data_IF_050278435810
#
_entry.id   IF_050278435810
#
_cell.length_a   1.000
_cell.length_b   1.000
_cell.length_c   1.000
_cell.angle_alpha   90.00
_cell.angle_beta   90.00
_cell.angle_gamma   90.00
#
_symmetry.space_group_name_H-M   'P 1'
#
loop_
_entity.id
_entity.type
_entity.pdbx_description
1 polymer ?
#
# COMPACT_ATOMS: atom_id res chain seq x y z
N UNK A 1 24.37 36.10 -33.74
CA UNK A 1 23.44 35.35 -34.80
C UNK A 1 23.36 33.96 -35.52
N UNK A 2 24.43 33.40 -35.46
CA UNK A 2 24.60 32.17 -35.96
C UNK A 2 24.51 31.01 -34.67
N UNK A 3 24.85 31.35 -33.38
CA UNK A 3 24.61 30.56 -32.18
C UNK A 3 23.64 30.57 -31.56
N UNK A 4 22.73 31.96 -32.31
CA UNK A 4 21.02 31.80 -31.28
C UNK A 4 20.37 30.66 -32.42
N UNK A 5 20.70 30.90 -33.58
CA UNK A 5 19.91 29.32 -34.60
C UNK A 5 20.71 28.26 -34.45
N UNK A 6 21.51 27.78 -34.27
CA UNK A 6 21.94 26.76 -33.77
C UNK A 6 21.47 26.47 -32.09
N UNK A 7 20.91 27.41 -31.16
CA UNK A 7 20.59 26.83 -30.15
C UNK A 7 19.18 26.42 -30.41
N UNK A 8 18.60 27.33 -31.12
CA UNK A 8 16.93 27.14 -31.86
C UNK A 8 16.90 25.75 -32.52
N UNK A 9 17.66 25.54 -33.35
CA UNK A 9 17.81 24.38 -33.90
C UNK A 9 18.04 23.21 -33.10
N UNK A 10 19.39 23.40 -32.10
CA UNK A 10 18.71 22.01 -31.15
C UNK A 10 18.15 21.84 -29.68
N UNK A 11 17.23 23.10 -29.97
CA UNK A 11 16.61 22.88 -28.74
C UNK A 11 15.09 21.88 -29.38
N UNK A 12 14.83 22.99 -30.92
CA UNK A 12 13.83 22.50 -31.84
C UNK A 12 14.18 20.55 -31.94
N UNK A 13 14.76 20.37 -32.30
CA UNK A 13 15.35 19.06 -32.70
C UNK A 13 14.90 18.04 -31.45
N UNK A 14 15.45 18.25 -30.24
CA UNK A 14 15.24 17.99 -29.31
C UNK A 14 13.85 17.73 -28.78
N UNK A 15 13.06 19.10 -28.90
CA UNK A 15 11.99 19.08 -28.73
C UNK A 15 10.96 18.15 -29.13
N UNK A 16 11.26 17.73 -30.29
CA UNK A 16 10.60 16.63 -31.72
C UNK A 16 11.05 15.10 -31.18
N UNK A 17 12.18 15.00 -30.69
CA UNK A 17 12.92 13.84 -29.95
C UNK A 17 11.65 13.54 -28.64
N UNK A 18 11.45 14.35 -28.02
CA UNK A 18 10.80 14.17 -26.85
C UNK A 18 9.12 13.84 -27.46
N UNK A 19 8.67 14.62 -28.04
CA UNK A 19 7.38 13.86 -28.64
C UNK A 19 7.26 12.83 -29.80
N UNK A 20 8.17 12.67 -30.22
CA UNK A 20 8.78 11.34 -31.28
C UNK A 20 8.75 9.99 -29.98
N UNK A 21 10.12 9.89 -28.97
CA UNK A 21 10.45 8.98 -28.46
C UNK A 21 9.13 8.82 -27.11
N UNK A 22 8.25 9.97 -26.37
CA UNK A 22 6.81 9.21 -25.80
C UNK A 22 5.72 9.38 -27.09
N UNK A 23 6.16 9.05 -28.06
CA UNK A 23 4.74 8.59 -29.19
C UNK A 23 5.12 7.20 -29.43
N UNK A 24 6.59 6.99 -29.59
CA UNK A 24 6.98 5.13 -30.16
C UNK A 24 6.85 4.44 -29.21
N UNK A 25 6.88 4.51 -27.97
CA UNK A 25 6.41 3.42 -27.19
C UNK A 25 7.26 2.41 -26.54
N UNK A 26 8.34 2.69 -27.04
CA UNK A 26 10.20 1.77 -26.75
C UNK A 26 11.31 2.23 -26.24
N UNK A 27 11.23 3.48 -25.10
CA UNK A 27 12.31 3.89 -24.30
C UNK A 27 12.02 2.82 -23.25
N UNK A 28 13.88 2.31 -23.03
CA UNK A 28 13.89 1.54 -22.23
C UNK A 28 13.87 2.25 -19.88
N UNK A 29 14.19 1.70 -19.28
CA UNK A 29 14.15 2.48 -18.11
C UNK A 29 14.95 3.53 -17.97
N UNK A 30 16.41 3.41 -18.52
CA UNK A 30 17.86 4.39 -18.48
C UNK A 30 17.56 5.42 -19.79
N UNK A 31 16.75 5.08 -20.57
CA UNK A 31 16.68 6.54 -21.25
C UNK A 31 15.54 6.94 -20.86
N UNK A 32 14.85 6.39 -20.27
CA UNK A 32 13.64 7.39 -19.66
C UNK A 32 14.78 8.20 -18.23
N UNK A 33 15.50 7.61 -17.41
CA UNK A 33 15.65 8.32 -16.04
C UNK A 33 16.85 9.56 -16.93
N UNK A 34 17.62 9.30 -17.90
CA UNK A 34 18.00 10.29 -18.78
C UNK A 34 17.54 11.34 -19.48
N UNK A 35 16.31 11.17 -20.08
CA UNK A 35 14.90 12.08 -20.43
C UNK A 35 14.85 12.87 -19.43
N UNK A 36 14.44 12.29 -18.39
CA UNK A 36 13.92 13.09 -17.23
C UNK A 36 15.17 13.77 -16.61
N UNK A 37 16.24 13.48 -16.67
CA UNK A 37 17.34 14.46 -16.13
C UNK A 37 17.59 15.72 -16.94
N UNK A 38 17.99 15.45 -17.95
CA UNK A 38 17.80 16.29 -19.34
C UNK A 38 16.71 17.29 -18.89
N UNK A 39 15.72 16.83 -19.02
CA UNK A 39 14.20 18.00 -18.92
C UNK A 39 14.45 18.62 -17.89
N UNK A 40 14.88 17.92 -16.77
CA UNK A 40 15.52 19.19 -15.49
C UNK A 40 16.18 20.28 -15.72
N UNK A 41 17.61 19.41 -16.42
CA UNK A 41 18.05 20.48 -16.37
C UNK A 41 18.75 21.60 -17.85
N UNK A 42 17.30 21.19 -18.54
CA UNK A 42 17.44 22.05 -19.64
C UNK A 42 16.13 23.00 -19.52
N UNK A 43 15.51 22.48 -18.63
CA UNK A 43 13.84 23.46 -18.43
C UNK A 43 13.64 23.46 -16.74
N UNK A 44 14.37 23.79 -15.75
CA UNK A 44 14.13 23.99 -14.49
C UNK A 44 13.00 24.25 -14.18
N UNK A 45 12.11 25.06 -14.96
CA UNK A 45 11.11 25.89 -14.33
C UNK A 45 9.86 25.82 -15.33
N UNK A 46 10.30 25.06 -16.50
CA UNK A 46 9.07 24.76 -17.34
C UNK A 46 8.12 23.51 -16.97
N UNK A 47 7.17 24.19 -15.86
CA UNK A 47 6.21 22.76 -15.40
C UNK A 47 5.25 21.66 -16.27
N UNK A 48 5.09 22.58 -17.81
CA UNK A 48 4.24 21.75 -18.94
C UNK A 48 5.63 20.77 -19.39
N UNK A 49 6.66 21.14 -19.56
CA UNK A 49 7.50 20.00 -20.08
C UNK A 49 7.54 18.94 -18.95
N UNK A 50 7.76 19.33 -18.08
CA UNK A 50 8.24 18.55 -16.47
C UNK A 50 7.08 17.58 -17.05
N UNK A 51 5.71 18.01 -16.18
CA UNK A 51 4.65 17.00 -16.48
C UNK A 51 4.46 15.76 -17.55
N UNK A 52 4.72 16.54 -18.62
CA UNK A 52 5.05 15.48 -20.27
C UNK A 52 5.74 14.57 -20.08
N UNK A 53 6.80 14.62 -19.47
CA UNK A 53 7.66 13.68 -19.19
C UNK A 53 7.34 12.79 -17.89
N UNK A 54 7.54 13.41 -17.28
CA UNK A 54 6.67 12.63 -15.69
C UNK A 54 5.83 11.47 -15.74
N UNK A 55 4.41 12.41 -16.17
CA UNK A 55 2.93 11.96 -16.68
C UNK A 55 3.38 10.49 -17.53
N UNK A 56 4.24 10.64 -18.62
CA UNK A 56 4.93 9.71 -19.32
C UNK A 56 5.23 8.50 -19.10
N UNK A 57 6.63 8.91 -18.01
CA UNK A 57 7.30 7.81 -17.09
C UNK A 57 6.31 6.86 -16.22
N UNK A 58 5.39 7.91 -15.58
CA UNK A 58 4.81 7.24 -14.45
C UNK A 58 3.70 6.21 -15.09
N UNK A 59 3.20 6.44 -16.07
CA UNK A 59 2.20 5.75 -16.56
C UNK A 59 2.54 4.51 -17.63
N UNK A 60 4.22 4.19 -17.65
CA UNK A 60 4.73 3.26 -17.61
C UNK A 60 5.35 2.55 -16.36
N UNK A 61 5.82 3.14 -15.47
CA UNK A 61 6.29 3.15 -14.29
C UNK A 61 5.96 3.51 -12.87
N UNK A 62 4.55 2.91 -12.83
CA UNK A 62 3.79 3.92 -12.17
C UNK A 62 4.34 3.09 -9.96
N UNK A 63 4.48 2.93 -9.78
CA UNK A 63 5.35 2.23 -8.66
C UNK A 63 6.47 2.55 -8.26
N UNK A 64 7.26 3.52 -9.16
CA UNK A 64 8.84 4.03 -9.08
C UNK A 64 8.24 5.66 -8.06
N UNK A 65 8.00 5.27 -6.80
CA UNK A 65 7.68 6.43 -5.56
C UNK A 65 9.19 7.29 -5.53
N UNK A 66 10.04 6.76 -6.01
CA UNK A 66 11.01 8.18 -5.93
C UNK A 66 11.40 8.69 -6.98
N UNK A 67 10.88 8.84 -7.81
CA UNK A 67 10.18 9.87 -9.24
C UNK A 67 8.68 10.00 -9.25
N UNK A 68 7.68 9.56 -8.09
CA UNK A 68 6.77 10.54 -7.82
C UNK A 68 7.26 11.67 -6.92
N UNK A 69 8.49 11.13 -5.92
CA UNK A 69 8.82 12.25 -4.88
C UNK A 69 9.07 13.39 -5.61
N UNK A 70 10.35 13.22 -6.67
CA UNK A 70 10.65 14.11 -7.64
C UNK A 70 9.94 15.13 -8.24
N UNK A 71 8.88 14.43 -9.05
CA UNK A 71 7.78 14.92 -10.25
C UNK A 71 6.53 16.31 -8.42
N UNK A 72 6.14 15.70 -7.71
CA UNK A 72 5.73 16.42 -6.94
C UNK A 72 6.53 17.60 -6.24
N UNK A 73 7.68 16.99 -6.04
CA UNK A 73 8.79 18.42 -5.42
C UNK A 73 8.44 20.10 -6.24
N UNK A 74 8.52 18.95 -7.47
CA UNK A 74 8.35 20.08 -8.62
C UNK A 74 7.31 21.25 -8.90
N UNK A 75 6.55 20.33 -8.47
CA UNK A 75 5.07 20.49 -8.61
C UNK A 75 4.87 21.59 -7.32
N UNK A 76 5.47 21.02 -6.31
CA UNK A 76 5.05 22.08 -5.00
C UNK A 76 6.02 23.64 -5.45
N UNK A 77 6.97 23.32 -5.84
CA UNK A 77 7.57 24.84 -6.78
C UNK A 77 7.24 25.61 -7.42
N UNK A 78 6.41 25.09 -8.48
CA UNK A 78 6.01 25.56 -9.71
C UNK A 78 4.34 25.85 -10.17
N UNK A 79 3.96 25.29 -8.75
CA UNK A 79 2.33 24.83 -9.09
C UNK A 79 1.74 25.32 -7.70
N UNK A 80 0.18 25.87 -7.64
CA UNK A 80 -1.05 25.63 -6.90
C UNK A 80 -0.78 24.38 -6.07
N UNK A 81 -1.45 24.47 -4.13
CA UNK A 81 -1.62 23.40 -3.96
C UNK A 81 -2.48 22.51 -3.97
N UNK A 82 -3.47 23.00 -4.78
CA UNK A 82 -4.34 21.95 -5.48
C UNK A 82 -3.82 20.79 -6.51
N UNK A 83 -2.76 21.23 -7.14
CA UNK A 83 -2.37 20.80 -8.32
C UNK A 83 -1.11 19.91 -7.77
N UNK A 84 -0.90 20.39 -6.49
CA UNK A 84 0.44 19.29 -5.89
C UNK A 84 -0.81 18.10 -5.05
N UNK A 85 -2.05 18.53 -4.68
CA UNK A 85 -2.57 17.22 -3.94
C UNK A 85 -3.19 16.76 -5.06
N UNK A 86 -3.16 17.05 -6.40
CA UNK A 86 -4.10 16.09 -7.54
C UNK A 86 -2.92 15.05 -8.10
N UNK A 87 -1.35 15.63 -7.82
CA UNK A 87 0.03 14.65 -8.11
C UNK A 87 -0.62 13.53 -7.00
N UNK A 88 -0.54 14.11 -5.45
CA UNK A 88 -0.42 13.17 -4.65
C UNK A 88 -1.69 11.81 -4.19
N UNK A 89 -2.73 12.63 -4.78
CA UNK A 89 -3.95 11.58 -5.48
C UNK A 89 -3.91 10.34 -6.36
N UNK A 90 -3.08 10.87 -7.23
CA UNK A 90 -3.45 10.33 -8.53
C UNK A 90 -1.36 9.24 -8.12
N UNK A 91 -0.38 9.43 -7.25
CA UNK A 91 0.60 8.84 -6.97
C UNK A 91 0.17 7.73 -5.83
N UNK A 92 -1.22 8.47 -4.92
CA UNK A 92 -1.63 6.73 -4.19
C UNK A 92 -2.54 5.92 -4.69
N UNK A 93 -2.78 6.69 -5.97
CA UNK A 93 -3.67 5.44 -6.57
C UNK A 93 -3.04 4.77 -7.53
N UNK A 94 -1.64 4.80 -7.95
CA UNK A 94 -1.11 4.28 -8.97
C UNK A 94 0.19 3.45 -7.76
N UNK A 95 0.16 3.85 -6.58
CA UNK A 95 0.74 3.26 -5.50
C UNK A 95 0.46 2.78 -4.02
N UNK A 96 -0.26 2.80 -4.16
CA UNK A 96 -1.65 2.51 -3.11
C UNK A 96 -1.03 1.50 -1.58
N UNK A 97 -0.04 0.44 -2.40
CA UNK A 97 0.48 -0.33 -1.20
C UNK A 97 1.65 0.19 -0.82
N UNK A 98 2.71 1.53 -1.69
CA UNK A 98 3.89 2.21 -0.85
C UNK A 98 4.11 3.24 0.80
N UNK A 99 4.31 2.42 1.46
CA UNK A 99 4.38 3.47 2.64
C UNK A 99 4.98 5.17 2.48
N UNK A 100 5.96 4.96 1.80
CA UNK A 100 6.53 6.22 1.42
C UNK A 100 6.15 6.72 0.61
N UNK A 101 4.89 6.62 -0.11
CA UNK A 101 4.32 7.89 -0.91
C UNK A 101 2.74 8.53 0.09
N UNK A 102 2.49 7.56 0.87
CA UNK A 102 1.67 7.81 1.93
C UNK A 102 2.18 8.96 2.85
N UNK A 103 3.78 8.71 3.88
CA UNK A 103 4.75 9.31 4.45
C UNK A 103 4.88 11.10 3.83
N UNK A 104 4.96 11.00 3.00
CA UNK A 104 5.16 12.28 1.96
C UNK A 104 3.96 12.81 2.23
N UNK A 105 2.58 11.86 1.84
CA UNK A 105 1.46 13.23 1.33
C UNK A 105 1.09 13.41 2.36
N UNK A 106 0.86 12.90 4.10
CA UNK A 106 0.85 13.04 5.19
C UNK A 106 1.93 14.20 5.92
N UNK A 107 3.12 14.15 5.57
CA UNK A 107 3.65 15.24 5.98
C UNK A 107 3.72 16.42 4.95
N UNK A 108 3.45 16.65 3.64
CA UNK A 108 2.86 17.51 2.85
C UNK A 108 1.71 18.14 4.01
N UNK A 109 0.40 17.47 3.81
CA UNK A 109 -0.45 17.65 4.20
C UNK A 109 -0.61 17.99 5.99
N UNK A 110 0.50 17.79 6.36
CA UNK A 110 1.17 18.77 8.35
C UNK A 110 1.15 19.53 8.07
N UNK A 111 1.70 20.21 6.56
CA UNK A 111 2.25 21.27 6.59
C UNK A 111 1.51 22.66 6.06
N UNK A 112 0.20 21.38 5.04
CA UNK A 112 -0.20 22.87 4.47
C UNK A 112 -1.72 22.92 4.41
N UNK A 113 -2.14 21.53 5.15
CA UNK A 113 -3.78 21.65 5.24
C UNK A 113 -3.97 22.28 6.51
N UNK A 114 -5.12 23.58 6.40
CA UNK A 114 -5.57 24.23 7.02
C UNK A 114 -6.48 23.24 8.78
N UNK A 115 -7.46 22.21 8.13
CA UNK A 115 -8.07 21.86 9.43
C UNK A 115 -7.38 20.62 9.40
N UNK A 116 -6.70 20.37 10.71
CA UNK A 116 -6.66 19.03 11.59
C UNK A 116 -7.09 17.86 11.22
N UNK A 117 -8.25 17.55 10.82
CA UNK A 117 -9.38 17.20 10.60
C UNK A 117 -8.60 16.22 9.69
N UNK A 118 -8.66 17.32 8.73
CA UNK A 118 -8.23 16.60 7.24
C UNK A 118 -6.49 15.87 7.35
N UNK A 119 -5.91 16.02 7.97
CA UNK A 119 -5.01 15.57 8.50
C UNK A 119 -5.17 13.84 8.76
N UNK A 120 -5.70 14.06 9.75
CA UNK A 120 -6.05 12.90 10.49
C UNK A 120 -6.99 11.74 9.21
N UNK A 121 -7.74 12.29 8.61
CA UNK A 121 -8.31 11.55 7.95
C UNK A 121 -8.02 10.69 6.48
N UNK A 122 -6.69 11.85 6.67
CA UNK A 122 -5.73 11.31 5.92
C UNK A 122 -4.34 10.20 6.20
N UNK A 123 -3.88 10.24 7.25
CA UNK A 123 -3.26 9.65 7.92
C UNK A 123 -3.88 7.70 8.43
N UNK A 124 -5.63 8.11 8.42
CA UNK A 124 -6.69 7.22 8.80
C UNK A 124 -6.75 6.47 7.32
N UNK A 125 -6.71 7.26 6.11
CA UNK A 125 -7.36 6.49 4.96
C UNK A 125 -5.78 5.94 4.71
N UNK A 126 -4.32 6.32 4.73
CA UNK A 126 -3.36 5.99 4.30
C UNK A 126 -2.98 4.60 5.20
N UNK A 127 -3.58 4.23 6.54
CA UNK A 127 -3.08 3.40 7.53
C UNK A 127 -4.29 2.14 7.25
N UNK A 128 -5.55 2.76 6.70
CA UNK A 128 -6.03 0.94 6.24
C UNK A 128 -5.54 0.23 4.96
N UNK A 129 -4.42 1.15 4.42
CA UNK A 129 -4.07 0.51 3.34
C UNK A 129 -2.76 -0.33 3.45
N UNK A 130 -1.80 0.59 4.52
CA UNK A 130 -0.07 0.01 4.91
C UNK A 130 -0.13 -0.06 5.87
N UNK A 131 -1.57 -0.02 7.48
CA UNK A 131 -1.21 -0.20 8.62
C UNK A 131 -0.42 -1.92 8.58
N UNK A 132 -0.83 -2.77 7.94
CA UNK A 132 -0.55 -4.15 8.03
C UNK A 132 1.40 -4.49 7.34
N UNK A 133 1.75 -3.50 6.98
CA UNK A 133 3.04 -3.18 6.36
C UNK A 133 4.06 -3.10 7.46
N UNK A 134 4.93 -3.98 7.78
CA UNK A 134 6.27 -4.11 8.44
C UNK A 134 6.88 -2.91 8.86
N UNK A 135 6.91 -1.99 7.92
CA UNK A 135 8.12 -0.36 7.61
C UNK A 135 6.87 0.02 7.71
N UNK A 136 5.33 0.12 8.64
CA UNK A 136 4.43 1.20 8.43
C UNK A 136 4.97 1.92 10.18
N UNK A 137 5.70 1.77 10.49
CA UNK A 137 6.37 2.40 11.35
C UNK A 137 6.52 3.78 11.07
N UNK A 138 6.66 4.07 10.23
CA UNK A 138 7.52 5.65 9.06
C UNK A 138 6.38 6.20 9.64
N UNK A 139 5.36 5.85 9.40
CA UNK A 139 3.71 6.85 9.41
C UNK A 139 3.09 6.99 10.41
N UNK A 140 3.48 5.77 11.54
CA UNK A 140 3.00 5.56 12.89
C UNK A 140 4.13 6.79 13.53
N UNK A 141 5.02 7.25 13.30
CA UNK A 141 5.84 7.93 14.26
C UNK A 141 5.21 9.50 13.68
N UNK A 142 5.01 9.38 12.45
CA UNK A 142 4.28 10.99 12.16
C UNK A 142 3.33 11.50 12.55
N UNK A 143 2.22 10.06 12.96
CA UNK A 143 0.94 10.64 12.87
C UNK A 143 1.07 10.78 14.95
N UNK A 144 1.83 10.07 15.23
CA UNK A 144 1.82 10.11 16.51
C UNK A 144 2.62 11.26 17.06
N UNK A 145 3.39 11.72 16.07
CA UNK A 145 4.14 13.36 16.44
C UNK A 145 2.95 14.33 16.47
N UNK A 146 1.80 13.97 15.06
CA UNK A 146 0.82 15.20 14.85
C UNK A 146 -0.30 15.31 15.96
N UNK A 147 -0.70 13.80 16.33
CA UNK A 147 -1.50 13.74 17.38
C UNK A 147 -0.72 14.31 19.14
N UNK A 148 0.41 14.37 19.05
CA UNK A 148 0.76 14.66 20.28
C UNK A 148 0.92 16.30 19.79
N UNK A 149 1.58 16.84 18.77
CA UNK A 149 1.24 17.68 18.92
C UNK A 149 0.08 19.01 18.98
N UNK A 150 -0.67 18.61 18.71
CA UNK A 150 -1.97 18.93 18.36
C UNK A 150 -2.82 19.00 20.16
N UNK A 151 -1.91 18.36 21.07
CA UNK A 151 -2.63 17.41 22.48
C UNK A 151 -4.12 17.01 22.47
N UNK A 152 -4.32 16.48 21.44
CA UNK A 152 -5.52 15.51 21.01
C UNK A 152 -5.35 14.41 21.81
N UNK A 153 -5.37 14.29 23.19
CA UNK A 153 -5.42 12.68 23.73
C UNK A 153 -6.28 11.71 23.73
N UNK A 154 -7.39 11.66 23.44
CA UNK A 154 -8.13 11.03 22.56
C UNK A 154 -7.61 10.06 21.65
N UNK A 155 -7.16 11.20 20.76
CA UNK A 155 -6.65 10.78 19.66
C UNK A 155 -5.44 10.02 19.46
N UNK A 156 -4.66 10.36 20.59
CA UNK A 156 -3.26 9.59 20.94
C UNK A 156 -3.49 8.08 21.52
N UNK A 157 -4.54 8.16 22.36
CA UNK A 157 -4.48 7.20 22.65
C UNK A 157 -5.35 5.79 22.21
N UNK A 158 -5.92 6.34 21.23
CA UNK A 158 -6.38 5.71 19.57
C UNK A 158 -5.11 4.91 18.92
N UNK A 159 -4.31 5.83 18.68
CA UNK A 159 -3.18 6.09 17.87
C UNK A 159 -2.29 4.48 18.08
N UNK A 160 -1.68 5.07 20.05
CA UNK A 160 -1.24 3.79 20.22
C UNK A 160 -1.70 2.46 20.37
N UNK A 161 -2.90 2.68 20.71
CA UNK A 161 -3.93 1.27 20.66
C UNK A 161 -3.76 0.54 19.07
N UNK A 162 -4.18 1.36 18.29
CA UNK A 162 -3.96 0.68 16.79
C UNK A 162 -2.58 0.38 16.62
N UNK A 163 -1.46 0.80 16.62
CA UNK A 163 -0.31 0.94 16.80
C UNK A 163 0.64 -0.67 17.21
N UNK A 164 -0.30 -0.74 18.21
CA UNK A 164 -0.16 -1.79 18.86
C UNK A 164 -0.62 -3.55 18.18
N UNK A 165 -1.70 -3.70 17.50
CA UNK A 165 -2.95 -4.31 16.71
C UNK A 165 -1.80 -5.09 15.79
N UNK A 166 -0.58 -5.10 15.14
CA UNK A 166 -0.18 -5.80 14.13
C UNK A 166 1.38 -5.24 13.63
N UNK A 167 2.03 -6.32 14.31
CA UNK A 167 3.66 -5.96 13.95
C UNK A 167 4.28 -5.16 13.16
N UNK A 168 5.53 -4.13 13.84
CA UNK A 168 6.01 -2.95 13.06
C UNK A 168 7.31 -3.54 13.62
N UNK A 169 8.59 -3.06 12.71
CA UNK A 169 9.96 -2.73 12.91
C UNK A 169 10.02 -2.30 14.61
N UNK A 170 9.24 -0.99 15.06
CA UNK A 170 9.30 -0.33 16.29
C UNK A 170 8.02 -1.12 17.11
N UNK A 171 7.35 -1.74 17.04
CA UNK A 171 6.55 -2.52 17.78
C UNK A 171 6.92 -2.22 19.42
N UNK A 172 7.75 -3.18 19.80
CA UNK A 172 8.30 -2.78 21.47
C UNK A 172 8.47 -1.28 22.13
N UNK A 173 8.88 -0.19 20.73
CA UNK A 173 9.16 1.21 21.43
C UNK A 173 7.81 1.74 21.32
N UNK A 174 6.62 1.38 20.38
CA UNK A 174 4.97 1.50 20.69
C UNK A 174 4.33 1.38 22.00
N UNK A 175 5.15 0.38 22.21
CA UNK A 175 4.43 -0.42 23.74
C UNK A 175 5.08 -0.10 24.73
N UNK A 176 6.57 0.29 24.77
CA UNK A 176 6.98 1.11 25.64
C UNK A 176 6.84 2.79 26.01
N UNK A 177 6.17 3.20 24.99
CA UNK A 177 5.82 4.85 24.88
C UNK A 177 4.28 4.76 24.95
N UNK A 178 2.97 3.58 24.90
CA UNK A 178 2.30 3.19 26.09
C UNK A 178 1.97 3.00 26.75
N UNK A 179 2.90 2.35 27.85
CA UNK A 179 3.10 1.80 29.27
C UNK A 179 3.27 3.41 29.84
N UNK A 180 4.62 4.42 29.29
CA UNK A 180 4.50 5.61 29.54
C UNK A 180 3.48 6.43 29.90
N UNK A 181 2.70 6.69 28.83
CA UNK A 181 1.52 7.36 28.87
C UNK A 181 0.63 6.77 30.10
N UNK A 182 0.57 5.38 30.20
CA UNK A 182 -0.10 4.95 31.36
C UNK A 182 0.31 5.32 32.42
N UNK A 183 1.54 5.34 32.83
CA UNK A 183 1.86 5.54 34.00
C UNK A 183 1.68 6.74 34.49
N UNK A 184 1.64 8.14 33.37
CA UNK A 184 1.19 9.36 33.59
C UNK A 184 -0.24 9.36 33.94
N UNK A 185 -0.76 8.64 33.47
CA UNK A 185 -2.43 8.77 33.98
C UNK A 185 -2.71 8.39 35.31
N UNK A 186 -1.91 6.92 35.70
CA UNK A 186 -1.69 6.83 36.89
C UNK A 186 -1.54 7.97 38.37
N UNK A 187 0.01 8.09 37.86
CA UNK A 187 0.29 9.32 38.59
C UNK A 187 -1.18 9.90 38.74
N UNK A 188 -1.07 10.73 37.80
CA UNK A 188 -2.50 11.79 37.82
C UNK A 188 -3.73 11.49 38.99
N UNK A 189 -4.32 10.17 38.27
CA UNK A 189 -4.68 9.87 39.12
C UNK A 189 -4.70 9.70 40.80
N UNK A 190 -3.65 9.10 41.08
CA UNK A 190 -3.03 8.91 42.40
C UNK A 190 -3.11 10.63 42.72
N UNK A 191 -2.47 11.18 42.28
CA UNK A 191 -2.04 12.98 42.61
C UNK A 191 -3.74 13.90 43.12
N UNK A 192 -5.05 13.23 42.45
CA UNK A 192 -6.09 13.38 42.61
C UNK A 192 -6.79 12.09 43.53
N UNK A 193 -6.73 11.11 44.25
CA UNK A 193 -6.98 10.33 44.90
C UNK A 193 -6.44 10.90 46.05
N UNK A 194 -5.40 11.62 46.54
CA UNK A 194 -4.65 12.20 47.91
C UNK A 194 -5.44 13.09 48.67
N UNK A 195 -6.25 13.92 47.39
CA UNK A 195 -7.61 14.95 48.12
C UNK A 195 -9.00 14.59 48.22
N UNK A 196 -9.16 13.29 47.58
CA UNK A 196 -10.66 12.90 48.47
C UNK A 196 -10.64 11.21 48.65
N UNK A 197 -10.72 10.29 50.07
CA UNK A 197 -10.62 10.01 50.78
C UNK A 197 -12.21 9.23 50.23
N UNK A 198 -12.35 7.88 49.53
CA UNK A 198 -12.65 6.72 50.19
C UNK A 198 -12.57 5.44 48.95
N UNK A 199 -12.00 4.30 49.19
CA UNK A 199 -11.90 2.89 48.36
C UNK A 199 -12.22 1.88 48.89
N UNK A 200 -13.43 1.00 48.72
CA UNK A 200 -13.95 0.03 48.97
C UNK A 200 -13.26 -0.94 48.13
N UNK A 201 -12.55 -1.65 48.01
CA UNK A 201 -12.09 -2.67 46.59
C UNK A 201 -13.00 -3.85 46.82
N UNK A 202 -13.82 -4.24 46.08
CA UNK A 202 -14.22 -5.91 45.75
C UNK A 202 -13.54 -6.12 44.29
N UNK A 203 -13.02 -7.08 44.55
CA UNK A 203 -12.45 -8.07 43.43
C UNK A 203 -13.12 -8.47 42.21
N UNK A 204 -12.99 -8.72 41.30
CA UNK A 204 -13.32 -9.82 40.15
C UNK A 204 -12.71 -10.29 39.38
N UNK A 205 -13.05 -11.68 39.42
CA UNK A 205 -12.55 -12.82 38.77
C UNK A 205 -12.67 -12.56 37.04
N UNK A 206 -11.94 -13.20 36.35
CA UNK A 206 -12.27 -14.51 35.24
C UNK A 206 -13.19 -14.26 34.04
N UNK A 207 -12.76 -13.81 33.16
CA UNK A 207 -12.79 -14.89 31.75
C UNK A 207 -11.38 -14.63 30.79
N UNK A 208 -11.05 -15.76 30.95
CA UNK A 208 -10.20 -16.05 29.75
C UNK A 208 -11.14 -16.42 28.49
N UNK A 209 -11.75 -15.63 27.61
CA UNK A 209 -12.25 -15.73 26.15
C UNK A 209 -11.30 -14.31 25.50
N UNK A 210 -10.98 -15.30 24.23
CA UNK A 210 -10.37 -14.30 23.06
C UNK A 210 -11.45 -13.11 22.65
N UNK A 211 -11.30 -11.89 23.14
CA UNK A 211 -11.32 -11.07 23.62
C UNK A 211 -11.19 -10.19 22.16
N UNK A 212 -11.61 -10.53 20.90
CA UNK A 212 -11.55 -9.10 19.88
C UNK A 212 -12.84 -7.78 20.70
N UNK A 213 -11.94 -7.12 20.61
CA UNK A 213 -12.47 -5.82 21.40
C UNK A 213 -13.11 -5.38 20.15
N UNK A 214 -14.64 -4.62 19.87
CA UNK A 214 -14.77 -3.70 19.15
C UNK A 214 -13.95 -2.40 18.86
N UNK A 215 -13.96 -1.94 18.09
CA UNK A 215 -13.31 -0.14 17.60
C UNK A 215 -14.52 0.42 18.49
N UNK A 216 -15.83 0.67 18.63
CA UNK A 216 -16.89 0.85 19.12
C UNK A 216 -16.81 1.34 20.42
N UNK A 217 -15.88 -0.01 20.89
CA UNK A 217 -15.70 -0.51 22.67
C UNK A 217 -14.53 0.26 23.32
N UNK A 218 -13.43 0.51 22.42
CA UNK A 218 -12.17 1.02 22.47
C UNK A 218 -12.47 2.54 22.63
N UNK A 219 -13.22 3.02 22.07
CA UNK A 219 -13.72 4.73 22.05
C UNK A 219 -14.82 4.62 23.18
N UNK A 220 -15.18 4.44 23.72
CA UNK A 220 -16.01 4.45 24.78
C UNK A 220 -15.14 4.59 26.25
N UNK A 221 -13.94 3.53 26.11
CA UNK A 221 -13.47 3.21 27.09
C UNK A 221 -12.20 4.59 27.19
N UNK A 222 -12.01 4.93 26.20
CA UNK A 222 -10.75 6.16 26.08
C UNK A 222 -11.43 7.10 26.01
N UNK A 223 -12.61 7.63 26.12
CA UNK A 223 -14.00 8.54 26.37
C UNK A 223 -13.65 9.14 27.45
N UNK A 224 -14.30 7.54 28.09
CA UNK A 224 -14.18 7.27 29.83
C UNK A 224 -13.06 7.36 30.69
N UNK A 225 -11.86 7.29 30.12
CA UNK A 225 -10.39 7.52 30.47
C UNK A 225 -10.27 8.92 30.70
N UNK A 226 -10.65 9.57 29.68
CA UNK A 226 -10.67 10.80 29.82
C UNK A 226 -11.50 12.02 30.21
N UNK A 227 -12.49 11.83 31.12
CA UNK A 227 -13.65 12.00 31.28
C UNK A 227 -13.37 12.23 32.48
N UNK A 228 -12.83 13.71 33.58
CA UNK A 228 -12.65 13.74 34.75
C UNK A 228 -13.51 13.91 35.37
N UNK A 229 -14.80 13.73 35.49
CA UNK A 229 -15.97 13.71 36.14
C UNK A 229 -16.47 12.40 36.82
N UNK A 230 -15.74 11.06 36.19
CA UNK A 230 -15.83 10.26 36.49
C UNK A 230 -15.34 9.03 37.54
N UNK A 231 -14.78 9.42 38.62
CA UNK A 231 -13.72 9.32 39.48
C UNK A 231 -13.60 7.77 39.65
N UNK A 232 -14.38 7.14 39.76
CA UNK A 232 -13.77 5.95 40.08
C UNK A 232 -14.16 4.45 38.60
N UNK A 233 -15.34 5.24 37.67
CA UNK A 233 -15.30 4.36 36.22
C UNK A 233 -13.59 5.21 35.53
N UNK A 234 -13.04 5.95 35.81
CA UNK A 234 -12.15 6.55 35.14
C UNK A 234 -10.68 5.44 35.07
N UNK A 235 -10.57 5.12 36.70
CA UNK A 235 -9.83 3.97 37.21
C UNK A 235 -10.22 2.65 36.55
N UNK A 236 -11.43 2.23 36.51
CA UNK A 236 -11.93 1.25 35.46
C UNK A 236 -11.60 1.02 34.34
N UNK A 237 -11.77 2.49 33.49
CA UNK A 237 -11.32 2.58 31.86
C UNK A 237 -9.88 2.42 31.63
N UNK A 238 -9.30 3.42 32.88
CA UNK A 238 -7.68 2.80 32.87
C UNK A 238 -7.32 1.48 32.50
N UNK A 239 -7.91 0.33 34.06
CA UNK A 239 -7.47 -0.91 33.51
C UNK A 239 -7.53 -1.77 32.31
N UNK A 240 -9.03 -1.59 31.86
CA UNK A 240 -9.19 -1.84 30.72
C UNK A 240 -8.67 -1.28 29.37
N UNK A 241 -8.37 0.13 29.51
CA UNK A 241 -6.88 0.13 28.37
C UNK A 241 -5.82 -0.28 28.12
N UNK A 242 -5.12 -0.39 30.01
CA UNK A 242 -4.14 -1.46 30.01
C UNK A 242 -4.51 -2.59 29.42
N UNK A 243 -5.04 -3.64 29.72
CA UNK A 243 -5.17 -4.49 29.36
C UNK A 243 -5.49 -5.05 28.05
N UNK A 244 -6.30 -4.11 27.55
CA UNK A 244 -5.68 -3.81 25.76
C UNK A 244 -4.78 -3.91 25.18
N UNK A 245 -4.15 -2.67 25.83
CA UNK A 245 -2.57 -2.40 24.62
C UNK A 245 -1.67 -3.90 25.16
N UNK A 246 -1.69 -4.53 26.51
CA UNK A 246 -0.94 -5.53 26.89
C UNK A 246 -1.63 -6.58 25.83
N UNK A 247 -2.53 -7.40 25.66
CA UNK A 247 -2.76 -7.61 25.21
C UNK A 247 -2.79 -7.63 23.73
N UNK A 248 -2.83 -6.86 22.97
CA UNK A 248 -2.60 -5.96 21.64
C UNK A 248 -1.08 -6.38 21.44
N UNK A 249 -0.85 -5.73 21.98
CA UNK A 249 1.12 -5.93 21.93
C UNK A 249 1.57 -7.51 22.10
N UNK A 250 0.73 -8.60 23.42
CA UNK A 250 1.16 -9.86 23.25
C UNK A 250 0.68 -10.49 22.26
N UNK A 251 -0.13 -10.44 21.50
CA UNK A 251 -0.54 -10.84 20.13
C UNK A 251 0.43 -10.71 18.98
N UNK A 252 0.72 -8.80 18.62
CA UNK A 252 1.86 -8.93 17.61
C UNK A 252 3.05 -8.71 17.91
N UNK A 253 3.37 -9.43 19.08
CA UNK A 253 5.03 -9.90 19.15
C UNK A 253 4.96 -11.13 19.35
N UNK A 254 3.98 -12.32 19.62
CA UNK A 254 3.95 -13.63 18.99
C UNK A 254 4.14 -13.75 17.30
N UNK A 255 3.08 -13.14 16.18
CA UNK A 255 3.17 -13.17 15.08
C UNK A 255 4.32 -12.78 15.08
N UNK A 256 4.78 -11.18 15.16
CA UNK A 256 6.46 -10.77 15.12
C UNK A 256 7.39 -11.98 14.99
N UNK A 257 7.59 -12.66 16.53
CA UNK A 257 8.67 -13.58 16.11
C UNK A 257 8.86 -14.51 15.09
N UNK A 258 7.43 -15.39 14.42
CA UNK A 258 7.21 -15.52 13.29
C UNK A 258 7.40 -15.37 12.26
N UNK A 259 7.25 -13.52 12.08
CA UNK A 259 7.78 -13.47 10.59
C UNK A 259 8.98 -12.43 10.51
N UNK A 260 9.84 -12.31 11.60
CA UNK A 260 11.10 -11.43 11.53
C UNK A 260 11.84 -11.77 10.55
N UNK A 261 11.97 -13.16 10.54
CA UNK A 261 13.02 -13.96 9.81
C UNK A 261 12.93 -13.91 8.28
N UNK A 262 11.54 -13.65 7.32
CA UNK A 262 11.44 -13.09 6.34
C UNK A 262 11.47 -11.28 6.10
N UNK A 263 11.26 -11.02 7.02
CA UNK A 263 11.28 -9.02 6.76
C UNK A 263 12.52 -9.08 6.49
N UNK A 264 13.60 -9.66 8.09
CA UNK A 264 14.80 -9.21 7.78
C UNK A 264 15.69 -9.77 6.13
N UNK A 265 15.29 -10.53 6.14
CA UNK A 265 15.86 -11.35 4.66
C UNK A 265 14.93 -10.35 3.16
N UNK A 266 14.32 -9.68 3.52
CA UNK A 266 13.98 -8.56 2.15
C UNK A 266 14.96 -7.29 2.25
N UNK A 267 15.69 -7.82 1.48
CA UNK A 267 16.51 -6.17 0.97
C UNK A 267 16.13 -4.84 0.40
N UNK A 268 14.99 -5.37 -0.95
CA UNK A 268 14.60 -4.15 -1.63
C UNK A 268 12.81 -4.40 -1.66
N UNK A 269 12.66 -3.44 -1.39
CA UNK A 269 10.95 -3.07 -0.78
C UNK A 269 10.70 -2.37 -1.96
N UNK A 270 11.40 -1.70 -2.84
CA UNK A 270 10.86 -0.53 -3.91
C UNK A 270 11.34 -1.36 -5.23
N UNK A 271 9.90 -0.70 -6.01
CA UNK A 271 10.14 -1.57 -7.25
C UNK A 271 11.64 -0.83 -8.35
N UNK A 272 12.32 -1.81 -8.83
CA UNK A 272 12.96 -1.75 -10.32
C UNK A 272 12.84 -2.43 -11.46
N UNK A 273 13.19 -1.82 -12.19
CA UNK A 273 13.66 -2.94 -13.19
C UNK A 273 14.61 -4.05 -13.25
N UNK A 274 15.61 -3.80 -12.75
CA UNK A 274 16.47 -4.96 -12.12
C UNK A 274 16.01 -6.17 -11.54
N UNK A 275 16.55 -7.37 -12.17
CA UNK A 275 15.70 -8.34 -11.54
C UNK A 275 15.90 -8.14 -9.95
N UNK A 276 15.19 -9.17 -9.00
CA UNK A 276 15.26 -9.57 -7.63
C UNK A 276 16.38 -10.73 -7.48
N UNK A 277 17.27 -10.18 -6.48
CA UNK A 277 17.62 -12.06 -6.17
C UNK A 277 16.77 -13.14 -6.20
N UNK A 278 17.15 -14.34 -6.31
CA UNK A 278 16.27 -15.39 -6.58
C UNK A 278 16.34 -15.81 -5.01
N UNK A 279 17.02 -15.81 -4.37
CA UNK A 279 16.94 -15.94 -2.45
C UNK A 279 15.76 -15.13 -1.87
N UNK A 280 15.81 -13.73 -2.62
CA UNK A 280 14.66 -12.74 -2.34
C UNK A 280 13.17 -13.68 -2.73
N UNK A 281 13.01 -13.67 -4.11
CA UNK A 281 11.83 -14.49 -4.78
C UNK A 281 11.25 -15.63 -3.97
N UNK A 282 12.12 -16.34 -3.28
CA UNK A 282 12.24 -18.02 -2.60
C UNK A 282 11.70 -17.32 -1.29
N UNK A 283 12.02 -16.42 -0.70
CA UNK A 283 11.72 -15.90 0.46
C UNK A 283 10.11 -15.22 0.55
N UNK A 284 9.95 -14.38 -0.71
CA UNK A 284 8.89 -13.79 -0.77
C UNK A 284 7.56 -14.51 -1.45
N UNK A 285 7.84 -16.35 -1.69
CA UNK A 285 6.85 -17.08 -2.02
C UNK A 285 6.81 -17.72 -0.18
N UNK A 286 7.91 -18.29 0.21
CA UNK A 286 7.78 -18.85 1.73
C UNK A 286 7.18 -17.88 2.46
N UNK A 287 6.65 -16.94 2.31
CA UNK A 287 6.29 -15.57 3.45
C UNK A 287 4.55 -15.45 3.31
N UNK A 288 4.66 -15.56 1.73
CA UNK A 288 3.14 -15.38 1.28
C UNK A 288 2.66 -17.07 1.60
N UNK A 289 3.07 -18.31 1.90
CA UNK A 289 2.69 -19.22 1.93
C UNK A 289 2.27 -19.68 3.61
N UNK A 290 2.96 -18.26 4.24
CA UNK A 290 2.57 -18.41 5.46
C UNK A 290 1.53 -17.71 6.28
N UNK A 291 1.73 -16.71 4.94
CA UNK A 291 0.36 -15.92 5.40
C UNK A 291 -1.03 -16.45 5.08
N UNK A 292 -0.76 -17.06 3.93
CA UNK A 292 -2.33 -17.73 2.97
C UNK A 292 -2.47 -18.71 4.14
N UNK A 293 -1.62 -19.82 4.74
CA UNK A 293 -1.98 -20.50 5.89
C UNK A 293 -2.38 -20.15 7.27
N UNK A 294 -2.07 -19.27 7.59
CA UNK A 294 -2.06 -18.71 9.03
C UNK A 294 -2.23 -17.41 9.54
N UNK A 295 -2.92 -16.62 7.97
CA UNK A 295 -3.06 -15.37 8.52
C UNK A 295 -4.55 -14.67 8.02
N UNK A 296 -5.01 -13.75 8.26
CA UNK A 296 -6.79 -13.32 7.64
C UNK A 296 -6.30 -13.04 6.48
N UNK A 297 -7.44 -12.97 5.20
CA UNK A 297 -7.59 -12.58 4.12
C UNK A 297 -7.42 -10.93 4.04
N UNK A 298 -7.31 -10.23 4.39
CA UNK A 298 -7.32 -8.99 4.39
C UNK A 298 -5.44 -8.44 4.66
N UNK A 299 -5.37 -9.21 5.41
CA UNK A 299 -3.15 -8.76 5.75
C UNK A 299 -2.68 -10.16 4.28
N UNK A 300 -3.46 -10.71 4.03
CA UNK A 300 -3.08 -12.03 3.55
C UNK A 300 -2.72 -10.72 1.41
N UNK A 301 -3.83 -10.26 1.69
CA UNK A 301 -4.17 -9.32 0.21
C UNK A 301 -2.85 -8.35 0.31
N UNK A 302 -2.98 -7.54 1.80
CA UNK A 302 -2.15 -6.70 2.10
C UNK A 302 -0.81 -7.02 1.62
N UNK A 303 -0.05 -8.56 2.16
CA UNK A 303 1.15 -9.13 1.56
C UNK A 303 1.68 -9.27 0.46
N UNK A 304 0.43 -9.47 -0.21
CA UNK A 304 0.35 -9.74 -1.70
C UNK A 304 0.69 -8.16 -2.48
N UNK A 305 -0.39 -7.23 -2.19
CA UNK A 305 0.22 -6.04 -2.42
C UNK A 305 1.44 -5.59 -2.54
N UNK A 306 2.52 -5.64 -1.47
CA UNK A 306 3.31 -5.62 -0.71
C UNK A 306 4.27 -6.32 -1.62
N UNK A 307 4.41 -7.47 -1.78
CA UNK A 307 5.40 -8.07 -2.59
C UNK A 307 5.25 -7.67 -4.15
N UNK A 308 4.36 -7.48 -4.37
CA UNK A 308 4.15 -7.10 -6.14
C UNK A 308 4.55 -5.90 -6.02
N UNK A 309 5.56 -5.17 -5.27
CA UNK A 309 6.24 -3.97 -5.45
C UNK A 309 7.12 -3.72 -6.09
N UNK A 310 8.59 -4.89 -5.41
CA UNK A 310 9.37 -5.03 -5.92
C UNK A 310 9.71 -6.09 -6.92
N UNK A 311 8.30 -7.23 -7.08
CA UNK A 311 8.30 -7.95 -8.18
C UNK A 311 7.51 -8.10 -9.22
N UNK A 312 6.69 -6.75 -9.37
CA UNK A 312 5.70 -6.36 -10.20
C UNK A 312 6.18 -7.35 -11.66
N UNK A 313 7.19 -7.19 -12.20
CA UNK A 313 8.19 -7.60 -13.24
C UNK A 313 8.08 -9.61 -13.51
N UNK A 314 7.41 -10.19 -12.65
CA UNK A 314 7.68 -11.59 -12.04
C UNK A 314 5.80 -12.02 -12.55
N UNK A 315 5.22 -12.89 -13.33
CA UNK A 315 3.83 -13.62 -13.43
C UNK A 315 3.90 -14.42 -12.79
N UNK A 316 4.43 -15.01 -11.96
CA UNK A 316 4.39 -16.32 -10.93
C UNK A 316 3.58 -15.79 -10.08
N UNK A 317 3.82 -14.29 -8.92
CA UNK A 317 3.36 -13.42 -7.93
C UNK A 317 1.80 -13.21 -8.46
N UNK A 318 1.56 -12.72 -10.00
CA UNK A 318 0.29 -12.36 -9.97
C UNK A 318 -0.85 -13.54 -10.10
N UNK A 319 -0.19 -13.98 -10.51
CA UNK A 319 -0.76 -15.77 -10.88
C UNK A 319 -1.48 -16.35 -9.53
N UNK A 320 -0.25 -16.53 -8.40
CA UNK A 320 -0.74 -17.09 -7.56
C UNK A 320 -1.24 -15.69 -6.56
N UNK A 321 -1.20 -14.48 -6.77
CA UNK A 321 -2.55 -13.72 -6.06
C UNK A 321 -3.74 -13.79 -6.31
N UNK A 322 -3.77 -13.79 -8.10
CA UNK A 322 -4.94 -14.07 -8.40
C UNK A 322 -6.12 -15.36 -8.09
N UNK A 323 -5.41 -16.58 -7.82
CA UNK A 323 -5.90 -17.40 -7.79
C UNK A 323 -5.79 -17.65 -6.41
N UNK A 324 -5.37 -17.25 -5.30
CA UNK A 324 -5.95 -16.82 -3.74
C UNK A 324 -6.73 -16.24 -3.56
N UNK A 325 -7.34 -15.51 -4.17
CA UNK A 325 -8.20 -14.12 -3.56
C UNK A 325 -9.32 -15.04 -4.83
N UNK A 326 -9.19 -15.31 -5.73
CA UNK A 326 -10.29 -16.21 -6.29
C UNK A 326 -11.38 -17.39 -5.46
N UNK A 327 -9.86 -18.00 -4.69
CA UNK A 327 -10.58 -19.22 -3.84
C UNK A 327 -11.09 -18.84 -2.67
N UNK A 328 -10.82 -17.88 -2.42
CA UNK A 328 -11.63 -17.01 -1.25
C UNK A 328 -12.55 -15.61 -1.71
N UNK A 329 -13.07 -16.14 -2.67
CA UNK A 329 -14.24 -15.54 -2.94
C UNK A 329 -14.34 -14.00 -3.32
N UNK A 330 -13.13 -13.45 -3.35
CA UNK A 330 -12.27 -12.23 -4.06
C UNK A 330 -12.03 -11.75 -5.07
N UNK A 331 -13.47 -12.46 -5.93
CA UNK A 331 -13.28 -12.06 -7.64
C UNK A 331 -13.02 -10.77 -8.18
N UNK A 332 -14.12 -9.98 -7.50
CA UNK A 332 -13.37 -8.48 -7.63
C UNK A 332 -11.84 -8.34 -7.84
N UNK A 333 -11.19 -8.50 -6.85
CA UNK A 333 -9.99 -8.22 -6.76
C UNK A 333 -8.72 -8.85 -7.34
N UNK A 334 -9.56 -10.37 -7.78
CA UNK A 334 -8.90 -11.13 -8.77
C UNK A 334 -8.53 -10.54 -10.22
N UNK A 335 -9.91 -9.97 -10.64
CA UNK A 335 -10.08 -9.28 -12.23
C UNK A 335 -9.44 -8.14 -11.82
N UNK A 336 -9.11 -7.26 -10.59
CA UNK A 336 -8.66 -5.93 -10.84
C UNK A 336 -7.10 -6.44 -10.72
N UNK A 337 -6.66 -7.22 -9.99
CA UNK A 337 -5.30 -7.93 -10.37
C UNK A 337 -4.42 -8.37 -11.28
N UNK A 338 -5.72 -9.01 -12.43
CA UNK A 338 -5.02 -9.93 -13.82
C UNK A 338 -5.07 -8.60 -14.36
N UNK A 339 -6.42 -7.44 -14.52
CA UNK A 339 -5.79 -6.26 -15.55
C UNK A 339 -4.94 -5.51 -15.13
N UNK A 340 -4.36 -5.28 -13.86
CA UNK A 340 -3.43 -4.41 -13.62
C UNK A 340 -1.63 -5.21 -14.00
N UNK A 341 -1.80 -6.23 -13.67
CA UNK A 341 -0.77 -7.19 -14.47
C UNK A 341 -0.72 -7.01 -15.87
N UNK A 342 -1.33 -7.56 -16.63
CA UNK A 342 -1.45 -7.14 -18.12
C UNK A 342 -1.49 -6.02 -18.64
N UNK A 343 -1.94 -5.13 -18.31
CA UNK A 343 -2.36 -3.63 -19.19
C UNK A 343 -1.22 -3.27 -18.44
N UNK A 344 -0.53 -3.23 -16.87
CA UNK A 344 0.74 -2.52 -16.90
C UNK A 344 1.76 -2.72 -16.73
N UNK A 345 1.93 -3.84 -15.67
CA UNK A 345 3.42 -4.21 -15.83
C UNK A 345 4.12 -5.33 -16.55
N UNK A 346 3.15 -6.16 -17.34
CA UNK A 346 3.58 -7.45 -17.94
C UNK A 346 2.75 -6.97 -19.43
N UNK A 347 2.97 -6.55 -19.64
CA UNK A 347 2.15 -5.99 -21.19
C UNK A 347 2.81 -7.19 -22.31
N UNK A 348 3.37 -7.92 -22.34
CA UNK A 348 4.67 -8.50 -23.29
C UNK A 348 4.81 -9.60 -22.55
N UNK A 349 4.13 -10.08 -21.87
CA UNK A 349 4.32 -11.36 -21.25
C UNK A 349 3.51 -12.36 -21.58
N UNK A 350 3.75 -13.45 -22.34
CA UNK A 350 2.55 -14.14 -22.67
C UNK A 350 1.67 -15.04 -21.76
N UNK A 351 2.63 -15.48 -20.88
CA UNK A 351 2.29 -16.22 -19.47
C UNK A 351 1.25 -15.93 -18.76
N UNK A 352 1.02 -14.82 -18.68
CA UNK A 352 -0.09 -13.82 -18.01
C UNK A 352 -1.32 -13.30 -19.09
N UNK A 353 -1.14 -13.48 -20.45
CA UNK A 353 -2.35 -13.09 -20.87
C UNK A 353 -3.23 -14.41 -21.14
N UNK A 354 -2.17 -15.43 -21.28
CA UNK A 354 -2.66 -16.89 -21.72
C UNK A 354 -3.37 -17.43 -20.22
N UNK A 355 -2.88 -16.94 -18.86
CA UNK A 355 -3.54 -17.34 -17.81
C UNK A 355 -4.77 -16.23 -17.60
N UNK A 356 -4.82 -15.57 -18.30
CA UNK A 356 -6.17 -14.33 -18.18
C UNK A 356 -7.16 -14.94 -19.15
N UNK A 357 -6.70 -15.48 -20.03
CA UNK A 357 -7.66 -16.17 -21.04
C UNK A 357 -8.53 -17.43 -20.66
N UNK A 358 -7.41 -18.09 -20.00
CA UNK A 358 -8.21 -19.35 -18.97
C UNK A 358 -8.69 -18.79 -17.61
N UNK A 359 -8.48 -17.68 -16.95
CA UNK A 359 -9.48 -17.31 -15.73
C UNK A 359 -10.58 -17.00 -16.32
N UNK A 360 -10.61 -16.23 -17.41
CA UNK A 360 -11.93 -15.87 -17.69
C UNK A 360 -12.96 -17.16 -18.29
N UNK A 361 -12.51 -18.27 -19.20
CA UNK A 361 -12.93 -19.50 -19.22
C UNK A 361 -13.43 -20.02 -17.82
N UNK A 362 -12.67 -19.90 -17.00
CA UNK A 362 -12.93 -20.44 -16.07
C UNK A 362 -14.21 -20.23 -14.45
N UNK A 363 -14.21 -18.40 -15.02
CA UNK A 363 -15.27 -18.04 -14.37
C UNK A 363 -16.61 -17.85 -14.84
N UNK A 364 -16.68 -18.43 -16.36
CA UNK A 364 -17.82 -18.46 -17.12
C UNK A 364 -17.97 -17.07 -17.67
N UNK A 365 -17.15 -16.80 -17.84
CA UNK A 365 -17.19 -15.90 -19.17
C UNK A 365 -16.37 -16.02 -20.34
N UNK A 366 -17.23 -16.57 -21.41
CA UNK A 366 -16.79 -17.11 -22.27
C UNK A 366 -16.26 -16.52 -24.07
N UNK A 367 -17.66 -14.84 -23.18
CA UNK A 367 -16.99 -14.23 -24.48
C UNK A 367 -15.41 -13.54 -24.12
N UNK A 368 -15.70 -12.70 -22.84
CA UNK A 368 -14.40 -12.22 -22.78
C UNK A 368 -12.92 -13.17 -22.85
N UNK A 369 -12.86 -14.44 -23.06
CA UNK A 369 -12.09 -15.21 -23.06
C UNK A 369 -11.54 -15.55 -24.19
N UNK A 370 -12.71 -15.76 -25.11
CA UNK A 370 -12.38 -16.26 -26.50
C UNK A 370 -11.41 -14.85 -27.56
N UNK A 371 -12.07 -13.53 -26.21
CA UNK A 371 -11.18 -12.29 -26.85
C UNK A 371 -9.65 -12.01 -26.31
N UNK A 372 -9.36 -12.69 -25.06
CA UNK A 372 -8.09 -12.71 -24.70
C UNK A 372 -7.13 -13.85 -24.97
N UNK A 373 -7.58 -14.39 -25.80
CA UNK A 373 -7.33 -15.43 -26.88
C UNK A 373 -6.79 -15.24 -28.19
N UNK A 374 -7.65 -14.44 -28.40
CA UNK A 374 -7.36 -13.51 -30.18
C UNK A 374 -6.48 -12.76 -29.74
N UNK A 375 -6.03 -12.43 -28.83
CA UNK A 375 -5.05 -11.33 -28.79
C UNK A 375 -3.90 -11.96 -28.07
N UNK A 376 -4.06 -12.67 -27.54
CA UNK A 376 -2.60 -14.02 -27.30
C UNK A 376 -1.86 -14.38 -28.73
N UNK A 377 -3.04 -14.50 -29.49
CA UNK A 377 -2.59 -15.19 -31.13
C UNK A 377 -1.93 -14.07 -32.01
N UNK A 378 -2.16 -12.75 -31.46
CA UNK A 378 -1.35 -11.77 -32.13
C UNK A 378 0.21 -10.85 -31.53
N UNK A 379 -0.28 -10.60 -30.33
CA UNK A 379 1.03 -10.52 -29.77
C UNK A 379 2.73 -11.75 -29.32
N UNK A 380 2.17 -12.73 -29.86
CA UNK A 380 3.46 -13.76 -29.28
C UNK A 380 3.73 -14.94 -30.63
N UNK A 381 5.37 -15.08 -31.32
CA UNK A 381 5.27 -15.78 -31.98
C UNK A 381 5.50 -17.18 -31.33
N UNK A 382 6.43 -17.28 -30.17
CA UNK A 382 6.74 -18.06 -29.45
C UNK A 382 6.00 -19.18 -29.02
N UNK A 383 4.62 -19.22 -28.40
CA UNK A 383 3.66 -20.07 -27.77
C UNK A 383 2.36 -20.09 -28.74
N UNK A 384 2.53 -19.91 -30.05
CA UNK A 384 1.38 -19.69 -30.70
C UNK A 384 0.71 -20.65 -31.07
N UNK A 385 1.40 -21.96 -31.25
CA UNK A 385 0.84 -23.57 -31.09
C UNK A 385 0.01 -23.66 -29.69
N UNK A 386 0.68 -23.00 -28.41
CA UNK A 386 -0.30 -23.59 -26.91
C UNK A 386 -1.19 -22.61 -27.07
N UNK A 387 -1.37 -21.26 -27.51
CA UNK A 387 -2.65 -20.65 -28.00
C UNK A 387 -3.62 -21.34 -28.47
N UNK A 388 -3.28 -21.68 -29.99
CA UNK A 388 -4.14 -22.88 -30.53
C UNK A 388 -4.95 -23.75 -30.20
N UNK A 389 -3.65 -24.50 -29.51
CA UNK A 389 -4.61 -25.87 -29.29
C UNK A 389 -5.55 -25.48 -27.83
N UNK A 390 -5.18 -24.31 -27.24
CA UNK A 390 -5.80 -24.29 -25.69
C UNK A 390 -7.38 -23.28 -26.17
N UNK A 391 -7.24 -22.59 -27.21
CA UNK A 391 -8.53 -22.18 -27.76
C UNK A 391 -9.18 -22.92 -28.60
N UNK A 392 -8.92 -23.81 -29.23
CA UNK A 392 -9.27 -24.85 -29.91
C UNK A 392 -10.32 -25.77 -28.87
N UNK A 393 -9.28 -26.39 -27.47
CA UNK A 393 -10.29 -27.45 -26.50
C UNK A 393 -10.90 -26.28 -25.79
N UNK A 394 -10.68 -24.42 -25.84
CA UNK A 394 -11.95 -24.31 -25.42
C UNK A 394 -13.36 -23.92 -26.02
N UNK A 395 -12.96 -24.14 -27.62
CA UNK A 395 -14.19 -23.88 -28.26
C UNK A 395 -14.82 -25.51 -28.32
N UNK A 396 -13.98 -26.72 -28.60
CA UNK A 396 -14.47 -27.90 -28.58
C UNK A 396 -15.77 -27.81 -26.63
N UNK A 397 -15.23 -27.89 -25.95
CA UNK A 397 -15.88 -27.74 -24.79
C UNK A 397 -17.38 -26.57 -24.92
N UNK A 398 -17.41 -26.16 -25.44
CA UNK A 398 -18.46 -25.08 -25.68
C UNK A 398 -19.13 -25.29 -26.15
N UNK A 399 -19.19 -25.47 -27.59
CA UNK A 399 -20.12 -26.01 -29.01
C UNK A 399 -20.42 -27.46 -28.91
N UNK A 400 -19.90 -28.45 -27.98
CA UNK A 400 -20.45 -29.53 -27.30
C UNK A 400 -21.47 -29.55 -26.76
N UNK A 401 -21.84 -27.67 -25.47
CA UNK A 401 -22.92 -27.92 -24.34
C UNK A 401 -23.63 -27.08 -25.58
N UNK A 402 -23.43 -26.37 -26.27
CA UNK A 402 -24.63 -25.66 -27.35
C UNK A 402 -25.38 -26.25 -27.87
N UNK A 403 -25.18 -27.94 -28.37
CA UNK A 403 -25.69 -28.81 -29.35
C UNK A 403 -26.62 -29.88 -28.10
N UNK A 404 -26.59 -29.78 -26.96
CA UNK A 404 -27.29 -30.48 -26.13
C UNK A 404 -28.69 -29.85 -25.17
N UNK A 405 -28.83 -28.13 -25.88
CA UNK A 405 -30.20 -27.83 -25.33
C UNK A 405 -31.27 -27.64 -26.60
N UNK A 406 -31.26 -28.72 -27.16
CA UNK A 406 -32.12 -28.87 -28.15
C UNK A 406 -33.06 -29.86 -27.88
#
# INVERSE_FOLDING_TARGET
MEEQKERDSTVVFKKVKLHEAVAEGSLDFDEWTSLISETEKIYPDNIEKICLVYDSFLSEYPLCYGYWRKYINHKIRLCTIHKVVEAFERAVVSATYSVEVWADYCSFARMVFEDPSDVHRLFRRAMSFVGKDYLCHTLWDKYIEFAFSLKHWSSLADIYIQALRFPTKKLHRYYNSFEKLVEIWEEEMESHSKSNMTTSVEPVLDNEVSICYKEDDISCIIKDLLDPSIGSARRKALQKYMSIGEHLYQQASQLNEKINHFETRIKRSYFHVKPVDISQLENWHQYLDFAESHGDFDWAVKLYERCLIPCANYPEFWIRYTEFVESKGGREIAHYALDRARTIFLKRVSVIHLFNARFKEHVGDVFNARAAFLQCDTESDSDFVENVVMRSNMEKRHVIIGQGQF
#
